data_IF_025042577942
#
_entry.id   IF_025042577942
#
_cell.length_a   1.000
_cell.length_b   1.000
_cell.length_c   1.000
_cell.angle_alpha   90.00
_cell.angle_beta   90.00
_cell.angle_gamma   90.00
#
_symmetry.space_group_name_H-M   'P 1'
#
loop_
_entity.id
_entity.type
_entity.pdbx_description
1 polymer ?
#
# COMPACT_ATOMS: atom_id res chain seq x y z
N UNK A 1 -7.26 9.80 -9.28
CA UNK A 1 -5.89 9.38 -8.69
C UNK A 1 -6.28 9.74 -7.35
N UNK A 2 -6.27 8.83 -6.04
CA UNK A 2 -5.72 9.01 -5.02
C UNK A 2 -4.20 9.76 -5.04
N UNK A 3 -4.38 11.06 -4.31
CA UNK A 3 -2.99 11.22 -3.83
C UNK A 3 -2.77 11.27 -2.45
N UNK A 4 -1.83 10.24 -1.79
CA UNK A 4 -1.37 10.56 -0.09
C UNK A 4 -0.12 11.08 -0.33
N UNK A 5 0.30 11.81 0.79
CA UNK A 5 1.40 12.38 1.36
C UNK A 5 1.85 10.92 1.94
N UNK A 6 3.45 10.64 2.29
CA UNK A 6 3.62 9.84 3.13
C UNK A 6 4.56 10.43 3.49
N UNK A 7 5.03 10.63 4.38
CA UNK A 7 6.08 10.67 5.62
C UNK A 7 7.05 9.49 5.80
N UNK A 8 8.36 9.98 5.98
CA UNK A 8 9.75 9.14 5.97
C UNK A 8 9.32 8.06 7.07
N UNK A 9 9.05 8.35 7.82
CA UNK A 9 8.45 6.99 8.95
C UNK A 9 6.89 6.45 9.08
N UNK A 10 6.63 6.90 8.28
CA UNK A 10 5.52 5.93 7.23
C UNK A 10 6.00 4.82 6.80
N UNK A 11 6.78 5.17 5.72
CA UNK A 11 7.63 4.71 4.66
C UNK A 11 8.83 3.42 5.01
N UNK A 12 8.70 3.86 6.62
CA UNK A 12 9.77 2.71 7.22
C UNK A 12 8.73 1.81 7.56
N UNK A 13 7.65 2.57 8.23
CA UNK A 13 6.74 1.35 8.79
C UNK A 13 5.96 0.41 8.23
N UNK A 14 5.80 1.23 6.83
CA UNK A 14 5.15 0.08 5.50
C UNK A 14 6.34 -1.00 5.31
N UNK A 15 7.54 -0.33 4.79
CA UNK A 15 8.77 -1.35 4.90
C UNK A 15 8.88 -2.58 5.90
N UNK A 16 9.39 -2.22 7.10
CA UNK A 16 9.48 -3.26 8.06
C UNK A 16 8.33 -4.13 8.33
N UNK A 17 6.58 -3.63 8.35
CA UNK A 17 5.17 -3.99 8.21
C UNK A 17 5.12 -5.30 6.66
N UNK A 18 6.00 -4.66 5.32
CA UNK A 18 6.08 -5.90 4.36
C UNK A 18 6.72 -7.51 4.83
N UNK A 19 7.57 -7.23 5.74
CA UNK A 19 8.18 -8.52 6.37
C UNK A 19 8.10 -9.33 7.41
N UNK A 20 6.94 -8.55 8.01
CA UNK A 20 6.84 -8.97 9.73
C UNK A 20 5.12 -9.65 9.80
N UNK A 21 4.60 -8.82 8.84
CA UNK A 21 2.88 -9.65 8.84
C UNK A 21 2.71 -10.88 8.34
N UNK A 22 1.99 -12.08 9.00
CA UNK A 22 2.15 -13.39 8.80
C UNK A 22 0.90 -13.67 7.85
N UNK A 23 0.32 -12.80 7.80
CA UNK A 23 -0.78 -12.72 6.81
C UNK A 23 -0.90 -12.11 5.41
N UNK A 24 -1.07 -13.76 4.17
CA UNK A 24 -0.51 -13.27 2.84
C UNK A 24 -1.52 -11.85 2.69
N UNK A 25 -2.97 -11.57 2.66
CA UNK A 25 -3.45 -10.14 2.58
C UNK A 25 -2.84 -9.42 3.15
N UNK A 26 -2.79 -9.52 3.90
CA UNK A 26 -2.51 -8.15 5.34
C UNK A 26 -1.05 -8.04 4.38
N UNK A 27 0.17 -8.86 3.81
CA UNK A 27 1.47 -8.18 3.42
C UNK A 27 0.97 -7.48 1.88
N UNK A 28 0.57 -8.71 1.09
CA UNK A 28 -0.12 -7.68 0.12
C UNK A 28 -0.76 -6.44 0.37
N UNK A 29 -1.97 -6.20 1.13
CA UNK A 29 -2.18 -4.83 1.23
C UNK A 29 -1.20 -3.18 1.64
N UNK A 30 -0.13 -4.08 2.36
CA UNK A 30 1.17 -3.02 3.09
C UNK A 30 1.88 -3.12 1.60
N UNK A 31 2.37 -3.97 1.14
CA UNK A 31 3.02 -4.19 0.28
C UNK A 31 2.54 -2.84 -1.12
N UNK A 32 1.46 -3.19 -1.34
CA UNK A 32 0.47 -2.14 -2.86
C UNK A 32 0.63 -1.02 -1.86
N UNK A 33 0.60 -0.70 -0.52
CA UNK A 33 1.04 1.08 0.42
C UNK A 33 2.33 1.40 0.00
N UNK A 34 3.43 0.43 0.31
CA UNK A 34 4.54 1.03 0.39
C UNK A 34 5.38 1.41 -1.19
N UNK A 35 4.70 0.60 -2.19
CA UNK A 35 4.88 0.97 -3.79
C UNK A 35 4.51 1.87 -4.23
N UNK A 36 3.08 2.51 -3.25
CA UNK A 36 2.32 3.96 -3.62
C UNK A 36 3.55 5.05 -3.27
N UNK A 37 3.86 4.61 -1.71
CA UNK A 37 4.86 5.73 -0.95
C UNK A 37 5.95 6.10 -1.85
N UNK A 38 6.53 4.87 -2.38
CA UNK A 38 7.80 5.19 -3.49
C UNK A 38 7.53 5.89 -4.63
N UNK A 39 6.03 6.31 -4.87
CA UNK A 39 5.39 7.20 -5.89
C UNK A 39 5.50 6.34 -7.15
N UNK A 40 5.36 4.83 -7.42
CA UNK A 40 4.42 4.33 -8.67
C UNK A 40 3.66 4.66 -8.95
N UNK A 41 2.98 4.43 -10.26
CA UNK A 41 1.76 4.61 -11.06
C UNK A 41 0.85 3.11 -10.52
N UNK A 42 -0.40 3.57 -10.57
CA UNK A 42 -1.27 2.61 -9.90
C UNK A 42 -1.10 1.43 -11.06
N UNK A 43 -0.99 1.90 -12.20
CA UNK A 43 -1.54 0.54 -12.79
C UNK A 43 -0.09 -0.33 -12.67
N UNK A 44 1.33 0.10 -12.35
CA UNK A 44 2.92 -0.79 -11.83
C UNK A 44 2.60 -1.36 -10.43
N UNK A 45 1.37 -0.35 -9.65
CA UNK A 45 1.38 -1.17 -8.01
C UNK A 45 0.50 -2.79 -8.57
N UNK A 46 -0.53 -2.26 -9.20
CA UNK A 46 -1.48 -3.42 -10.16
C UNK A 46 -0.79 -4.63 -10.04
N UNK A 47 -0.08 -4.22 -11.27
CA UNK A 47 0.75 -5.07 -11.79
C UNK A 47 1.90 -5.55 -11.05
N UNK A 48 2.59 -5.09 -10.55
CA UNK A 48 3.47 -6.37 -9.25
C UNK A 48 3.03 -6.72 -8.09
N UNK A 49 1.45 -6.32 -7.25
CA UNK A 49 1.25 -6.71 -6.77
C UNK A 49 -0.21 -7.92 -6.88
N UNK A 50 -0.29 -7.95 -8.25
CA UNK A 50 -1.76 -8.94 -8.59
C UNK A 50 -3.02 -8.51 -8.25
N UNK A 51 -3.02 -7.19 -7.87
CA UNK A 51 -4.40 -6.51 -7.28
C UNK A 51 -5.20 -6.16 -8.40
N UNK A 52 -6.63 -5.84 -8.21
CA UNK A 52 -7.25 -4.90 -9.22
C UNK A 52 -7.50 -3.52 -8.42
N UNK A 53 -7.37 -2.74 -9.30
CA UNK A 53 -7.50 -1.19 -9.45
C UNK A 53 -8.48 -0.68 -8.42
N UNK A 54 -9.68 -1.54 -8.32
CA UNK A 54 -10.28 -1.24 -6.96
C UNK A 54 -9.78 -1.66 -6.00
N UNK A 55 -9.48 -2.54 -5.97
CA UNK A 55 -8.63 -3.21 -4.94
C UNK A 55 -7.53 -2.22 -4.33
N UNK A 56 -6.55 -1.36 -5.02
CA UNK A 56 -6.06 -0.97 -4.44
C UNK A 56 -6.41 0.87 -4.64
N UNK A 57 -7.67 0.79 -4.76
CA UNK A 57 -8.21 2.11 -4.47
C UNK A 57 -8.63 1.92 -3.16
N UNK A 58 -9.63 0.48 -2.40
CA UNK A 58 -9.91 0.43 -1.24
C UNK A 58 -9.22 0.45 0.05
N UNK A 59 -7.82 -0.26 -0.41
CA UNK A 59 -6.53 0.13 0.28
C UNK A 59 -6.14 1.17 0.59
N UNK A 60 -6.02 2.13 0.00
CA UNK A 60 -5.55 4.07 -0.54
C UNK A 60 -6.40 4.78 0.75
N UNK A 61 -7.90 4.21 0.61
CA UNK A 61 -9.48 4.49 0.95
C UNK A 61 -9.03 4.42 2.68
N UNK A 62 -8.78 2.91 2.66
CA UNK A 62 -8.47 2.07 4.23
C UNK A 62 -7.34 3.08 4.69
N UNK A 63 -6.43 3.30 4.26
CA UNK A 63 -5.35 3.81 4.77
C UNK A 63 -5.50 5.74 5.22
N UNK A 64 -5.90 6.23 4.22
CA UNK A 64 -6.44 7.52 4.42
C UNK A 64 -7.16 7.47 5.79
N UNK A 65 -7.99 7.38 6.01
CA UNK A 65 -9.30 6.95 7.19
C UNK A 65 -8.12 6.59 8.46
N UNK A 66 -7.49 6.28 8.46
CA UNK A 66 -6.34 5.77 10.35
C UNK A 66 -6.03 4.41 10.18
N UNK A 67 -6.30 3.54 8.89
CA UNK A 67 -6.56 2.22 9.49
C UNK A 67 -8.00 1.49 9.69
N UNK A 68 -8.20 0.15 9.37
CA UNK A 68 -9.22 -0.28 9.77
C UNK A 68 -8.91 -2.00 10.79
#
# INVERSE_FOLDING_TARGET
MIKIKFTEEEKQALDYACYNYPHPRVQRKIEALWLKSQGLSHEKICLLTGISPNTLRSYLRAYQRGGD
#
